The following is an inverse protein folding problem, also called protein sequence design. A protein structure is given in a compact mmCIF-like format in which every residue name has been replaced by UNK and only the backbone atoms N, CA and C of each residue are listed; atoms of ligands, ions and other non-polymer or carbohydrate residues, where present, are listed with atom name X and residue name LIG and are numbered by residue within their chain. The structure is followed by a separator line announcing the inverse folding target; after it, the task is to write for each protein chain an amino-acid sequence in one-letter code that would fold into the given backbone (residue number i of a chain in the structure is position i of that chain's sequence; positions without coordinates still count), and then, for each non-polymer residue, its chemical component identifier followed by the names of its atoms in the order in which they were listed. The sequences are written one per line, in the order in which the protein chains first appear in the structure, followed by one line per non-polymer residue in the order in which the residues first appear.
data_IF_217624880351
#
_entry.id   IF_217624880351
#
_cell.length_a   1.000
_cell.length_b   1.000
_cell.length_c   1.000
_cell.angle_alpha   90.00
_cell.angle_beta   90.00
_cell.angle_gamma   90.00
#
_symmetry.space_group_name_H-M   'P 1'
#
loop_
_entity.id
_entity.type
_entity.pdbx_description
1 polymer ?
#
# COMPACT_ATOMS: atom_id res chain seq x y z
N UNK A 1 -7.38 -13.09 12.86
CA UNK A 1 -8.23 -13.56 11.47
C UNK A 1 -7.63 -14.49 10.53
N UNK A 2 -8.82 -16.04 9.92
CA UNK A 2 -7.80 -16.52 9.45
C UNK A 2 -7.21 -15.89 8.40
N UNK A 3 -5.96 -16.87 7.68
CA UNK A 3 -5.30 -16.15 6.66
C UNK A 3 -6.22 -16.27 5.39
N UNK A 4 -5.84 -14.45 4.89
CA UNK A 4 -6.51 -14.45 4.11
C UNK A 4 -5.56 -14.73 2.35
N UNK A 5 -6.32 -15.78 1.98
CA UNK A 5 -5.52 -16.39 0.39
C UNK A 5 -5.80 -15.25 -0.74
N UNK A 6 -5.40 -15.02 -1.45
CA UNK A 6 -4.01 -15.53 -2.29
C UNK A 6 -2.87 -14.74 -1.20
N UNK A 7 -2.74 -13.97 -0.97
CA UNK A 7 -1.98 -12.98 -0.28
C UNK A 7 -1.24 -14.14 1.24
N UNK A 8 -1.93 -14.74 1.86
CA UNK A 8 -1.11 -15.86 2.97
C UNK A 8 -0.28 -17.09 1.55
N UNK A 9 -0.09 -16.99 0.66
CA UNK A 9 0.52 -18.11 0.11
C UNK A 9 2.27 -17.64 0.12
N UNK A 10 2.99 -18.36 0.71
CA UNK A 10 4.47 -18.00 1.13
C UNK A 10 4.95 -17.61 -0.62
N UNK A 11 4.71 -17.71 -1.59
CA UNK A 11 5.11 -17.14 -2.51
C UNK A 11 4.63 -15.87 -2.82
N UNK A 12 3.40 -15.56 -2.45
CA UNK A 12 3.16 -14.20 -2.86
C UNK A 12 3.13 -12.74 -1.74
N UNK A 13 3.87 -12.02 -2.17
CA UNK A 13 4.12 -10.59 -1.80
C UNK A 13 2.79 -9.88 -1.31
N UNK A 14 2.55 -10.27 0.28
CA UNK A 14 1.45 -9.54 1.14
C UNK A 14 1.85 -7.94 1.11
N UNK A 15 0.39 -7.28 1.01
CA UNK A 15 0.49 -5.80 0.78
C UNK A 15 -0.10 -5.38 1.30
N UNK A 16 0.17 -4.46 2.63
CA UNK A 16 -0.96 -3.48 3.15
C UNK A 16 -0.74 -1.85 3.01
N UNK A 17 -2.12 -1.25 3.46
CA UNK A 17 -2.67 0.05 2.60
C UNK A 17 -1.81 1.17 4.13
N UNK A 18 -1.33 2.06 3.94
CA UNK A 18 -1.08 2.99 4.73
C UNK A 18 -1.62 4.47 3.96
N UNK A 19 -1.56 5.35 4.71
CA UNK A 19 -1.79 6.64 4.92
C UNK A 19 -0.92 7.93 4.32
N UNK A 20 -1.18 9.10 4.48
CA UNK A 20 -0.38 10.01 3.61
C UNK A 20 0.83 10.00 4.84
N UNK A 21 0.56 9.88 6.24
CA UNK A 21 1.20 9.88 7.27
C UNK A 21 2.60 8.52 7.68
N UNK A 22 2.08 7.56 6.92
CA UNK A 22 2.69 6.54 6.95
C UNK A 22 1.95 5.15 7.81
N UNK A 23 0.41 5.59 8.26
CA UNK A 23 -0.02 5.20 9.10
C UNK A 23 -1.03 3.74 8.72
N UNK A 24 -1.29 3.02 8.89
CA UNK A 24 -1.83 1.62 8.29
C UNK A 24 -3.17 2.21 8.43
N UNK A 25 -4.22 1.84 7.41
CA UNK A 25 -5.71 2.05 7.25
C UNK A 25 -6.07 1.22 8.21
N UNK A 26 -7.42 0.70 8.71
CA UNK A 26 -8.27 0.51 9.76
C UNK A 26 -8.52 -1.06 8.72
N UNK A 27 -8.99 -0.82 7.71
CA UNK A 27 -9.45 -2.09 7.12
C UNK A 27 -8.89 -2.86 6.30
N UNK A 28 -7.38 -2.39 6.44
CA UNK A 28 -6.26 -3.21 5.81
C UNK A 28 -5.64 -4.58 6.88
N UNK A 29 -5.76 -5.59 6.18
CA UNK A 29 -5.11 -6.74 6.76
C UNK A 29 -4.17 -6.31 7.81
N UNK A 30 -3.47 -7.68 8.91
CA UNK A 30 -2.97 -7.42 9.82
C UNK A 30 -2.79 -9.09 9.33
N UNK A 31 -1.08 -9.40 9.79
CA UNK A 31 -1.00 -10.75 10.31
C UNK A 31 0.26 -11.26 9.71
N UNK A 32 0.85 -12.54 9.60
CA UNK A 32 2.30 -12.84 9.06
C UNK A 32 2.16 -12.82 7.41
N UNK A 33 1.47 -12.85 6.77
CA UNK A 33 0.83 -12.46 5.16
C UNK A 33 1.71 -11.32 4.78
N UNK A 34 1.45 -10.31 5.40
CA UNK A 34 2.17 -9.14 5.57
C UNK A 34 3.81 -8.94 5.29
N UNK A 35 4.09 -8.56 4.24
CA UNK A 35 5.63 -8.74 3.70
C UNK A 35 5.67 -7.11 3.59
N UNK A 36 5.22 -5.94 3.00
CA UNK A 36 5.44 -4.29 3.21
C UNK A 36 3.95 -3.61 2.94
N UNK A 37 4.28 -2.56 3.52
CA UNK A 37 3.32 -1.63 3.69
C UNK A 37 3.44 -0.20 2.51
N UNK A 38 2.71 -0.08 1.82
CA UNK A 38 2.67 1.22 0.38
C UNK A 38 1.29 1.75 0.98
N UNK A 39 1.48 3.08 0.16
CA UNK A 39 0.13 3.74 -0.09
C UNK A 39 -0.72 3.29 -0.63
N UNK A 40 -1.84 3.35 0.15
CA UNK A 40 -3.11 3.04 -0.45
C UNK A 40 -4.70 4.06 0.52
N UNK A 41 -4.54 4.84 0.94
CA UNK A 41 -5.01 6.33 1.06
C UNK A 41 -4.37 7.41 1.26
N UNK A 42 -5.54 8.61 1.05
CA UNK A 42 -5.04 10.12 1.02
C UNK A 42 -4.58 10.22 -0.52
N UNK A 43 -4.47 9.28 -1.35
CA UNK A 43 -3.86 9.46 -2.66
C UNK A 43 -4.68 9.16 -3.73
N UNK A 44 -4.76 9.78 -4.99
CA UNK A 44 -4.88 9.76 -5.89
C UNK A 44 -4.83 8.62 -7.14
N UNK A 45 -5.80 8.51 -7.78
CA UNK A 45 -5.24 7.08 -8.90
C UNK A 45 -6.36 8.40 -10.28
N UNK A 46 -5.89 7.55 -11.14
CA UNK A 46 -6.82 7.53 -12.77
C UNK A 46 -8.60 7.37 -12.36
N UNK A 47 -9.48 8.01 -12.71
CA UNK A 47 -10.76 8.09 -12.81
C UNK A 47 -11.60 7.90 -14.24
N UNK A 48 -12.73 8.50 -14.71
CA UNK A 48 -13.20 7.99 -15.77
C UNK A 48 -12.72 9.39 -16.35
N UNK A 49 -12.81 9.33 -18.29
CA UNK A 49 -12.69 10.27 -19.08
C UNK A 49 -11.51 11.91 -18.26
N UNK A 50 -10.54 10.93 -17.90
CA UNK A 50 -8.94 11.80 -17.85
C UNK A 50 -8.82 12.24 -16.55
N UNK A 51 -10.30 12.19 -15.45
CA UNK A 51 -10.18 12.65 -14.42
C UNK A 51 -9.42 11.98 -13.15
N UNK A 52 -9.26 12.89 -12.13
CA UNK A 52 -8.94 12.24 -10.81
C UNK A 52 -9.47 12.02 -9.93
N UNK A 53 -9.99 10.61 -8.83
CA UNK A 53 -10.43 10.29 -7.75
C UNK A 53 -9.63 9.80 -6.96
N UNK A 54 -10.06 10.32 -5.71
CA UNK A 54 -9.35 9.76 -4.20
C UNK A 54 -9.94 8.47 -4.04
N UNK A 55 -8.62 7.52 -3.64
CA UNK A 55 -8.70 5.90 -3.66
C UNK A 55 -8.22 5.88 -1.82
N UNK A 56 -8.79 4.63 -1.78
CA UNK A 56 -8.47 3.91 -0.76
C UNK A 56 -8.88 2.32 -0.66
N UNK A 57 -7.39 1.87 -0.24
CA UNK A 57 -7.17 0.15 0.05
C UNK A 57 -6.27 0.06 -0.29
N UNK A 58 -6.03 -1.47 -0.12
CA UNK A 58 -4.56 -2.21 -0.31
C UNK A 58 -4.73 -2.78 -1.75
N UNK A 59 -5.83 -2.67 -2.53
CA UNK A 59 -5.82 -2.77 -4.21
C UNK A 59 -4.95 -1.35 -4.63
N UNK A 60 -4.74 -0.72 -4.20
CA UNK A 60 -3.84 0.97 -4.72
C UNK A 60 -2.31 0.89 -4.05
N UNK A 61 -2.14 -0.05 -3.06
CA UNK A 61 -1.07 -0.16 -2.58
C UNK A 61 -0.36 -1.27 -3.24
N UNK A 62 -0.69 -2.70 -3.67
CA UNK A 62 -0.22 -3.99 -4.20
C UNK A 62 0.43 -3.38 -5.36
N UNK A 63 0.08 -2.74 -6.67
CA UNK A 63 0.62 -2.07 -7.49
C UNK A 63 2.11 -1.54 -7.49
N UNK A 64 1.89 -0.24 -6.50
CA UNK A 64 3.24 0.17 -6.02
C UNK A 64 4.39 -0.34 -5.61
N UNK A 65 3.90 -1.99 -5.03
CA UNK A 65 5.07 -2.24 -4.18
C UNK A 65 5.46 -3.78 -5.30
N UNK A 66 4.66 -3.82 -6.47
CA UNK A 66 4.83 -5.11 -7.63
C UNK A 66 5.45 -4.18 -8.58
N UNK A 67 5.71 -2.50 -8.69
CA UNK A 67 6.33 -1.84 -9.43
C UNK A 67 8.18 -2.05 -8.98
N UNK A 68 7.65 -1.04 -7.96
CA UNK A 68 9.15 -0.88 -6.93
C UNK A 68 9.97 -2.65 -7.21
N UNK A 69 9.59 -3.85 -7.03
CA UNK A 69 10.18 -4.78 -6.84
C UNK A 69 10.58 -5.33 -8.25
N UNK A 70 9.51 -4.83 -9.25
CA UNK A 70 9.60 -4.97 -10.90
C UNK A 70 10.94 -3.67 -11.03
N UNK A 71 11.38 -2.93 -10.67
CA UNK A 71 12.58 -1.91 -10.75
C UNK A 71 13.67 -2.63 -10.00
N UNK A 72 13.41 -2.80 -9.11
CA UNK A 72 14.84 -2.93 -8.00
C UNK A 72 15.10 -4.49 -7.98
N UNK A 73 14.17 -4.79 -8.01
CA UNK A 73 14.27 -6.91 -7.23
C UNK A 73 13.76 -6.27 -5.54
N UNK A 74 13.16 -7.50 -5.17
CA UNK A 74 13.00 -7.39 -3.50
C UNK A 74 13.96 -7.24 -2.71
N UNK A 75 14.85 -7.60 -3.01
CA UNK A 75 16.09 -7.13 -1.73
C UNK A 75 16.78 -5.45 -1.86
N UNK A 76 16.40 -4.68 -3.04
CA UNK A 76 16.85 -3.30 -3.83
C UNK A 76 15.70 -2.83 -2.75
N UNK A 77 14.93 -3.40 -2.07
CA UNK A 77 13.38 -2.10 -1.39
C UNK A 77 13.88 -1.69 -0.46
N UNK A 78 14.02 -0.18 -0.45
CA UNK A 78 13.98 0.52 0.95
C UNK A 78 12.89 0.70 1.60
N UNK A 79 12.80 -0.25 2.39
CA UNK A 79 11.55 -0.34 3.50
C UNK A 79 12.06 0.82 4.32
N UNK A 80 10.80 1.47 5.09
CA UNK A 80 11.02 2.50 6.22
C UNK A 80 10.61 1.65 7.40
N UNK A 81 11.38 1.10 8.71
CA UNK A 81 10.70 0.46 9.51
C UNK A 81 9.33 1.56 10.35
N UNK A 82 8.37 0.94 10.93
CA UNK A 82 7.15 1.57 11.42
C UNK A 82 6.31 0.99 12.19
N UNK A 83 6.14 1.28 13.15
CA UNK A 83 5.47 -0.05 14.17
C UNK A 83 6.25 -0.25 15.41
N UNK A 84 5.96 -1.90 15.26
CA UNK A 84 7.55 -2.50 16.31
C UNK A 84 8.54 -2.83 15.45
N UNK A 85 9.76 -2.89 16.05
CA UNK A 85 11.43 -2.45 15.65
C UNK A 85 11.41 -3.63 14.66
N UNK A 86 11.92 -4.06 13.43
CA UNK A 86 11.99 -4.66 12.88
C UNK A 86 10.33 -5.57 11.95
N UNK A 87 10.73 -6.77 11.77
CA UNK A 87 9.29 -7.07 10.71
C UNK A 87 8.23 -7.24 11.85
N UNK A 88 7.10 -6.86 11.69
CA UNK A 88 6.08 -6.90 12.22
C UNK A 88 4.54 -6.79 11.34
N UNK A 89 3.16 -7.59 12.26
CA UNK A 89 2.03 -7.68 11.41
C UNK A 89 1.64 -6.57 10.82
N UNK A 90 1.87 -5.67 11.13
CA UNK A 90 1.01 -4.16 10.55
C UNK A 90 1.92 -3.79 9.61
N UNK A 91 3.09 -3.71 9.67
CA UNK A 91 3.97 -3.17 8.44
C UNK A 91 4.79 -4.23 7.50
N UNK A 92 5.08 -4.99 8.08
CA UNK A 92 5.93 -5.74 7.36
C UNK A 92 7.34 -5.82 7.34
N UNK A 93 7.81 -5.85 6.47
CA UNK A 93 9.04 -5.13 6.65
C UNK A 93 8.99 -3.53 6.47
N UNK A 94 8.16 -3.10 6.88
CA UNK A 94 7.98 -1.42 6.76
C UNK A 94 7.44 -0.62 5.52
N UNK A 95 7.40 0.67 5.48
CA UNK A 95 6.61 1.07 4.68
C UNK A 95 7.64 1.62 2.85
N UNK A 96 7.69 1.57 1.77
CA UNK A 96 8.11 1.68 0.60
C UNK A 96 7.27 2.83 -0.54
N UNK A 97 8.00 3.43 -0.74
CA UNK A 97 7.29 4.01 -1.63
C UNK A 97 6.50 4.93 -1.38
N UNK A 98 6.55 5.77 -0.26
CA UNK A 98 5.83 6.68 0.58
C UNK A 98 5.52 7.49 -0.46
N UNK A 99 6.43 8.43 -1.24
CA UNK A 99 6.97 9.85 -2.28
C UNK A 99 5.88 9.32 -3.45
N UNK A 100 5.35 7.80 -4.03
CA UNK A 100 4.80 7.80 -4.75
C UNK A 100 3.46 7.71 -4.72
N UNK A 101 3.37 8.45 -3.29
CA UNK A 101 1.42 8.86 -3.51
C UNK A 101 1.03 9.72 -4.26
N UNK A 102 0.24 10.02 -5.26
CA UNK A 102 -0.44 11.31 -5.45
C UNK A 102 -1.18 11.69 -4.70
N UNK A 103 -0.82 13.29 -4.57
CA UNK A 103 -1.78 13.83 -3.19
C UNK A 103 -3.15 14.52 -4.72
N UNK A 104 -4.45 14.09 -3.60
CA UNK A 104 -5.32 14.56 -4.54
C UNK A 104 -5.61 15.95 -4.67
N UNK A 105 -5.34 16.61 -3.97
CA UNK A 105 -5.04 18.52 -4.46
C UNK A 105 -4.48 18.70 -5.62
N UNK A 106 -3.03 17.97 -5.80
CA UNK A 106 -2.18 18.53 -7.04
C UNK A 106 -2.46 17.63 -7.67
N UNK A 107 -3.77 16.70 -8.05
CA UNK A 107 -4.19 16.39 -9.50
C UNK A 107 -5.91 16.99 -9.52
N UNK A 108 -5.72 17.87 -8.46
CA UNK A 108 -7.33 18.06 -8.91
C UNK A 108 -8.60 16.95 -8.46
N UNK A 109 -8.53 15.83 -8.00
CA UNK A 109 -8.87 14.46 -7.69
C UNK A 109 -10.67 15.30 -6.90
N UNK A 110 -11.69 14.32 -7.54
CA UNK A 110 -13.07 14.83 -7.53
C UNK A 110 -13.30 13.30 -6.68
N UNK A 111 -14.54 13.88 -5.74
CA UNK A 111 -15.37 12.52 -5.35
C UNK A 111 -14.13 11.91 -4.59
N UNK A 112 -14.78 10.38 -4.64
CA UNK A 112 -13.88 9.06 -3.99
C UNK A 112 -14.44 7.90 -4.48
N UNK A 113 -13.84 6.94 -5.34
CA UNK A 113 -14.31 5.94 -5.65
C UNK A 113 -14.59 5.28 -4.07
N UNK A 114 -15.80 4.59 -4.95
CA UNK A 114 -16.81 3.31 -3.97
C UNK A 114 -15.64 2.31 -3.15
N UNK A 115 -15.55 2.05 -1.68
CA UNK A 115 -14.97 0.78 -1.60
C UNK A 115 -15.56 -0.41 -1.65
#
# INVERSE_FOLDING_TARGET
APPLYPAAYPQVVGVTAVNAQGRVIAEAGRGDQVDYAAPGADMAAAGRAGSFVSVRGTSFAAPLVAGLIGKSGRQGLNAIDAGASGRDAVYGQGVVGLSLRTPPAAVGARGRLPS
#
